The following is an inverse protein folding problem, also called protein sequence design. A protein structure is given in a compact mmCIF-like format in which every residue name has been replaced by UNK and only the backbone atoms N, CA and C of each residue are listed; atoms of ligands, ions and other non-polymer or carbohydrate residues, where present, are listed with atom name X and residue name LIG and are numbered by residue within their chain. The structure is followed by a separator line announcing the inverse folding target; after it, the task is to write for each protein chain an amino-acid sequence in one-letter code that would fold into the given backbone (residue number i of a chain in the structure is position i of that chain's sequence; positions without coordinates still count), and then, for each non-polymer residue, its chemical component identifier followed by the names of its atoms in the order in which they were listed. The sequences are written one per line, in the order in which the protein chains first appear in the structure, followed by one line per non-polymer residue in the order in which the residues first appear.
data_IF_611256662305
#
_entry.id   IF_611256662305
#
_cell.length_a   1.000
_cell.length_b   1.000
_cell.length_c   1.000
_cell.angle_alpha   90.00
_cell.angle_beta   90.00
_cell.angle_gamma   90.00
#
_symmetry.space_group_name_H-M   'P 1'
#
loop_
_entity.id
_entity.type
_entity.pdbx_description
1 polymer ?
#
# COMPACT_ATOMS: atom_id res chain seq x y z
N UNK A 1 -22.77 -23.61 -15.69
CA UNK A 1 -22.18 -21.86 -15.72
C UNK A 1 -21.34 -22.02 -14.50
N UNK A 2 -20.09 -21.79 -14.78
CA UNK A 2 -19.01 -21.57 -14.12
C UNK A 2 -18.66 -20.42 -13.41
N UNK A 3 -19.54 -20.91 -11.72
CA UNK A 3 -18.95 -20.41 -10.82
C UNK A 3 -17.27 -20.24 -10.14
N UNK A 4 -16.35 -20.62 -10.67
CA UNK A 4 -15.10 -20.32 -10.82
C UNK A 4 -14.54 -19.29 -11.82
N UNK A 5 -15.42 -19.04 -12.81
CA UNK A 5 -14.74 -17.92 -13.67
C UNK A 5 -15.41 -16.52 -13.54
N UNK A 6 -16.32 -16.59 -12.64
CA UNK A 6 -16.83 -15.30 -11.65
C UNK A 6 -15.96 -14.42 -10.96
N UNK A 7 -15.77 -15.65 -9.59
CA UNK A 7 -15.11 -15.67 -8.49
C UNK A 7 -13.70 -15.13 -9.03
N UNK A 8 -13.41 -16.07 -9.79
CA UNK A 8 -11.79 -15.34 -10.82
C UNK A 8 -11.48 -14.23 -11.34
N UNK A 9 -12.28 -13.90 -11.88
CA UNK A 9 -12.15 -12.69 -12.60
C UNK A 9 -12.83 -11.48 -11.44
N UNK A 10 -13.57 -11.00 -10.19
CA UNK A 10 -13.86 -10.55 -9.83
C UNK A 10 -12.61 -10.32 -8.49
N UNK A 11 -11.91 -11.61 -8.65
CA UNK A 11 -10.77 -11.42 -7.94
C UNK A 11 -9.41 -11.04 -8.61
N UNK A 12 -9.29 -10.99 -9.58
CA UNK A 12 -8.37 -10.47 -10.53
C UNK A 12 -9.05 -8.64 -10.99
N UNK A 13 -10.47 -8.24 -10.91
CA UNK A 13 -10.25 -6.87 -11.05
C UNK A 13 -9.92 -6.42 -9.52
N UNK A 14 -10.19 -6.78 -8.18
CA UNK A 14 -10.04 -6.48 -7.21
C UNK A 14 -8.91 -6.04 -6.88
N UNK A 15 -7.17 -7.33 -7.24
CA UNK A 15 -6.16 -6.79 -7.23
C UNK A 15 -5.70 -5.49 -8.31
N UNK A 16 -6.10 -5.45 -9.45
CA UNK A 16 -5.57 -4.23 -10.65
C UNK A 16 -6.24 -2.59 -10.21
N UNK A 17 -7.73 -3.01 -9.41
CA UNK A 17 -8.04 -1.94 -8.57
C UNK A 17 -7.68 -0.99 -7.27
N UNK A 18 -7.20 -2.23 -6.57
CA UNK A 18 -6.49 -1.92 -5.41
C UNK A 18 -5.01 -1.57 -5.42
N UNK A 19 -4.19 -2.17 -6.78
CA UNK A 19 -2.89 -1.84 -7.52
C UNK A 19 -2.44 -0.83 -8.14
N UNK A 20 -3.78 -0.03 -9.18
CA UNK A 20 -3.87 1.03 -9.43
C UNK A 20 -4.39 2.61 -8.07
N UNK A 21 -5.33 2.20 -7.69
CA UNK A 21 -5.31 3.01 -5.95
C UNK A 21 -3.84 3.29 -5.91
N UNK A 22 -2.92 1.73 -4.76
CA UNK A 22 -1.28 2.14 -4.53
C UNK A 22 -0.73 2.88 -5.74
N UNK A 23 -0.82 2.70 -6.97
CA UNK A 23 0.36 3.40 -8.00
C UNK A 23 -0.07 4.88 -7.82
N UNK A 24 -0.93 5.19 -7.67
CA UNK A 24 -1.64 6.60 -7.74
C UNK A 24 -1.14 7.29 -6.10
N UNK A 25 -1.14 6.54 -5.18
CA UNK A 25 -0.61 6.84 -4.28
C UNK A 25 0.40 7.31 -4.35
N UNK A 26 1.72 6.20 -4.75
CA UNK A 26 2.80 6.55 -4.42
C UNK A 26 3.22 7.26 -5.59
N UNK A 27 2.58 7.49 -6.97
CA UNK A 27 3.10 8.71 -7.46
C UNK A 27 2.93 10.31 -6.32
N UNK A 28 1.73 10.30 -5.96
CA UNK A 28 1.78 11.26 -4.96
C UNK A 28 2.89 11.23 -3.49
N UNK A 29 3.44 9.86 -3.85
CA UNK A 29 4.15 9.97 -2.71
C UNK A 29 5.68 11.03 -3.01
N UNK A 30 5.91 10.51 -4.22
CA UNK A 30 6.99 11.09 -5.01
C UNK A 30 7.05 12.24 -5.47
N UNK A 31 6.02 12.82 -5.78
CA UNK A 31 5.66 13.73 -6.05
C UNK A 31 5.93 15.32 -5.04
N UNK A 32 5.72 14.64 -3.53
CA UNK A 32 5.47 15.18 -2.82
C UNK A 32 6.70 14.94 -1.64
N UNK A 33 7.43 14.21 -1.74
CA UNK A 33 8.79 14.09 -1.04
C UNK A 33 10.20 15.07 -2.54
N UNK A 34 9.17 14.72 -3.47
CA UNK A 34 10.11 16.09 -4.91
C UNK A 34 10.34 17.30 -4.39
N UNK A 35 9.20 17.88 -4.08
CA UNK A 35 8.66 19.32 -3.72
C UNK A 35 8.91 19.71 -2.18
N UNK A 36 8.58 18.90 -1.76
CA UNK A 36 8.67 19.12 0.58
C UNK A 36 9.87 18.54 0.62
N UNK A 37 10.58 17.64 0.58
CA UNK A 37 11.12 17.41 1.27
C UNK A 37 13.01 16.00 0.10
N UNK A 38 13.11 17.12 -0.59
CA UNK A 38 14.31 16.85 -1.48
C UNK A 38 15.38 16.62 -1.11
N UNK A 39 16.23 17.26 -0.03
CA UNK A 39 17.04 16.60 0.74
C UNK A 39 17.11 16.30 1.76
N UNK A 40 15.92 15.38 2.00
CA UNK A 40 15.91 14.45 3.01
C UNK A 40 16.51 12.98 2.98
N UNK A 41 17.47 12.24 3.25
CA UNK A 41 17.45 11.12 2.24
C UNK A 41 16.54 9.74 3.18
N UNK A 42 16.08 9.86 4.21
CA UNK A 42 14.99 9.63 4.76
C UNK A 42 13.64 9.61 4.05
N UNK A 43 12.92 10.58 3.50
CA UNK A 43 12.12 10.67 2.62
C UNK A 43 12.18 9.81 1.64
N UNK A 44 13.28 10.07 0.93
CA UNK A 44 13.80 8.75 0.00
C UNK A 44 14.06 7.55 0.02
N UNK A 45 14.63 7.13 1.17
CA UNK A 45 14.55 5.90 1.09
C UNK A 45 12.99 5.39 1.49
N UNK A 46 12.42 6.22 2.46
CA UNK A 46 11.14 5.54 2.11
C UNK A 46 9.62 5.58 1.51
N UNK A 47 9.99 6.43 0.57
CA UNK A 47 9.50 5.96 -1.01
C UNK A 47 9.82 4.93 -1.67
N UNK A 48 11.48 4.95 -1.32
CA UNK A 48 12.19 3.70 -2.06
C UNK A 48 11.51 2.67 -1.66
N UNK A 49 11.25 2.41 -0.29
CA UNK A 49 10.61 1.06 0.54
C UNK A 49 9.30 0.64 -0.16
N UNK A 50 8.56 2.32 0.42
CA UNK A 50 7.21 2.00 -0.49
C UNK A 50 6.84 1.20 -1.92
N UNK A 51 7.88 1.91 -2.66
CA UNK A 51 7.68 1.41 -4.02
C UNK A 51 8.15 -0.17 -3.94
N UNK A 52 9.39 -0.43 -2.94
CA UNK A 52 10.14 -1.94 -3.68
C UNK A 52 8.92 -2.82 -2.85
N UNK A 53 8.55 -2.43 -1.55
CA UNK A 53 7.24 -3.53 -0.84
C UNK A 53 5.79 -3.38 -1.61
N UNK A 54 5.44 -2.22 -2.42
CA UNK A 54 4.28 -2.42 -2.99
C UNK A 54 4.52 -3.32 -4.80
N UNK A 55 5.62 -3.45 -5.25
CA UNK A 55 5.97 -4.07 -6.25
C UNK A 55 6.11 -5.26 -5.92
N UNK A 56 6.88 -5.92 -5.02
CA UNK A 56 6.63 -7.19 -4.40
C UNK A 56 5.45 -8.04 -3.74
N UNK A 57 4.28 -6.38 -3.25
CA UNK A 57 3.10 -7.79 -3.14
C UNK A 57 2.11 -7.61 -4.32
N UNK A 58 2.30 -7.11 -5.06
CA UNK A 58 1.43 -7.10 -5.98
C UNK A 58 2.02 -8.04 -7.22
N UNK A 59 3.84 -7.73 -7.67
CA UNK A 59 4.01 -8.76 -8.07
C UNK A 59 4.07 -10.25 -7.62
N UNK A 60 4.03 -10.64 -6.03
CA UNK A 60 3.61 -11.80 -5.65
C UNK A 60 1.88 -12.51 -5.80
N UNK A 61 1.07 -11.12 -5.86
CA UNK A 61 -0.54 -11.33 -6.05
C UNK A 61 -0.80 -12.25 -7.49
N UNK A 62 0.04 -11.07 -8.70
CA UNK A 62 -0.41 -11.54 -9.80
C UNK A 62 0.37 -13.36 -9.81
N UNK A 63 1.75 -13.68 -9.60
CA UNK A 63 2.45 -14.82 -9.82
C UNK A 63 1.08 -15.76 -8.98
N UNK A 64 1.04 -15.60 -7.83
CA UNK A 64 0.10 -16.25 -7.28
C UNK A 64 -1.37 -16.52 -7.26
N UNK A 65 -1.80 -15.56 -7.96
CA UNK A 65 -3.70 -15.50 -8.46
C UNK A 65 -4.48 -15.01 -7.13
N UNK A 66 -3.65 -14.64 -6.16
CA UNK A 66 -4.18 -13.86 -4.74
C UNK A 66 -3.64 -13.44 -4.32
N UNK A 67 -3.83 -12.15 -3.51
CA UNK A 67 -2.94 -11.85 -1.91
C UNK A 67 -2.59 -12.74 -1.21
N UNK A 68 -1.66 -12.63 -0.53
CA UNK A 68 -1.79 -14.03 0.53
C UNK A 68 -1.88 -12.57 2.25
N UNK A 69 -2.46 -12.99 2.95
CA UNK A 69 -2.41 -11.93 4.54
C UNK A 69 -0.90 -11.96 4.83
N UNK A 70 -0.24 -12.45 4.81
CA UNK A 70 1.38 -12.45 5.25
C UNK A 70 1.96 -11.12 4.75
N UNK A 71 2.23 -11.07 3.46
CA UNK A 71 2.77 -10.22 2.62
C UNK A 71 2.11 -8.81 2.45
N UNK A 72 0.45 -8.86 2.85
CA UNK A 72 -0.12 -7.76 3.11
C UNK A 72 -0.15 -7.05 4.30
N UNK A 73 0.33 -8.06 5.42
CA UNK A 73 0.04 -7.45 6.56
C UNK A 73 1.32 -6.98 6.88
N UNK A 74 2.41 -7.46 6.15
CA UNK A 74 4.08 -6.65 5.84
C UNK A 74 3.85 -5.87 5.56
N UNK A 75 3.27 -5.49 4.59
CA UNK A 75 2.95 -4.21 3.88
C UNK A 75 2.02 -2.93 4.67
N UNK A 76 1.29 -3.13 5.60
CA UNK A 76 0.63 -2.69 6.92
C UNK A 76 1.34 -2.50 7.67
N UNK A 77 2.30 -3.12 8.65
CA UNK A 77 3.16 -2.86 9.22
C UNK A 77 4.13 -1.58 8.44
N UNK A 78 5.09 -2.36 7.83
CA UNK A 78 5.74 -1.29 7.34
C UNK A 78 6.10 0.11 6.62
N UNK A 79 4.60 0.05 5.86
CA UNK A 79 3.87 1.44 4.89
C UNK A 79 3.11 2.21 5.99
N UNK A 80 2.06 1.13 6.51
CA UNK A 80 1.04 1.68 6.97
C UNK A 80 1.38 2.25 8.34
N UNK A 81 2.00 1.27 9.21
CA UNK A 81 2.52 1.86 10.58
C UNK A 81 4.07 2.67 10.87
N UNK A 82 4.91 1.83 10.10
CA UNK A 82 6.46 2.07 10.49
C UNK A 82 7.09 3.49 9.69
N UNK A 83 6.49 3.84 8.60
CA UNK A 83 6.84 4.82 7.28
C UNK A 83 6.71 6.25 8.09
N UNK A 84 5.43 6.47 8.69
CA UNK A 84 4.99 7.92 9.26
C UNK A 84 6.12 7.90 9.67
N UNK A 85 6.39 7.25 11.08
CA UNK A 85 7.19 7.66 11.98
C UNK A 85 8.65 8.16 11.48
N UNK A 86 8.87 7.20 10.45
CA UNK A 86 10.31 7.69 10.10
C UNK A 86 10.70 8.49 9.11
N UNK A 87 9.38 9.29 8.36
CA UNK A 87 9.77 9.97 7.58
C UNK A 87 9.77 11.18 8.81
N UNK A 88 8.50 11.31 9.78
CA UNK A 88 8.22 12.55 11.11
C UNK A 88 9.85 12.61 11.18
N UNK A 89 10.32 11.20 12.01
CA UNK A 89 11.82 11.46 12.94
C UNK A 89 12.96 11.89 11.43
N UNK A 90 12.68 11.85 10.41
CA UNK A 90 13.22 11.97 9.07
C UNK A 90 13.08 13.92 8.97
N UNK A 91 12.69 14.49 9.42
CA UNK A 91 12.60 16.17 9.46
C UNK A 91 10.91 16.52 9.31
N UNK A 92 10.02 15.82 8.51
CA UNK A 92 8.77 16.00 8.26
C UNK A 92 7.78 16.31 8.87
N UNK A 93 8.09 17.58 9.46
CA UNK A 93 6.94 18.07 11.14
C UNK A 93 5.61 18.51 10.36
N UNK A 94 5.88 18.88 9.01
CA UNK A 94 4.33 19.93 8.91
C UNK A 94 3.08 18.50 8.14
N UNK A 95 2.14 19.34 8.58
CA UNK A 95 0.78 17.89 7.79
C UNK A 95 1.28 17.72 6.43
N UNK A 96 1.51 18.90 5.46
CA UNK A 96 1.92 18.67 4.26
C UNK A 96 2.90 17.29 3.99
N UNK A 97 4.25 17.65 4.65
CA UNK A 97 5.28 16.57 4.28
C UNK A 97 4.83 15.53 4.82
N UNK A 98 3.87 14.75 6.06
CA UNK A 98 3.94 14.02 5.90
C UNK A 98 2.25 13.37 5.43
N UNK A 99 1.59 13.80 4.87
CA UNK A 99 0.41 13.53 4.36
C UNK A 99 0.26 12.51 3.10
N UNK A 100 1.49 12.54 2.51
CA UNK A 100 1.67 11.36 1.60
C UNK A 100 1.98 9.67 2.22
N UNK A 101 2.69 9.84 3.22
CA UNK A 101 3.03 8.83 4.40
C UNK A 101 1.37 7.91 4.51
N UNK A 102 0.59 9.11 5.17
CA UNK A 102 -0.81 8.57 5.75
C UNK A 102 -1.22 7.99 4.63
N UNK A 103 -1.29 8.74 3.23
CA UNK A 103 -2.04 8.58 2.20
C UNK A 103 -1.73 6.68 1.77
N UNK A 104 -0.18 6.61 1.77
CA UNK A 104 0.34 5.51 1.89
C UNK A 104 -0.26 4.41 2.77
N UNK A 105 -0.22 4.72 3.69
CA UNK A 105 -1.13 4.05 5.31
C UNK A 105 -2.56 3.32 4.75
N UNK A 106 -3.69 4.26 4.31
CA UNK A 106 -4.52 3.54 3.39
C UNK A 106 -4.54 2.62 2.70
N UNK A 107 -4.20 3.31 1.96
CA UNK A 107 -3.95 1.72 0.50
C UNK A 107 -3.36 1.16 0.73
N UNK A 108 -2.56 0.59 1.78
CA UNK A 108 -1.97 -0.38 2.91
C UNK A 108 -2.92 -1.06 3.62
N UNK A 109 -4.30 -0.51 4.66
CA UNK A 109 -5.03 -0.91 5.09
C UNK A 109 -6.31 -1.49 3.77
N UNK A 110 -6.18 -0.76 2.96
CA UNK A 110 -7.18 -1.46 1.80
C UNK A 110 -6.66 -2.51 1.00
N UNK A 111 -5.19 -2.76 0.73
CA UNK A 111 -4.90 -3.53 0.30
C UNK A 111 -4.69 -5.03 1.08
N UNK A 112 -4.62 -4.58 2.80
CA UNK A 112 -5.00 -5.55 3.72
C UNK A 112 -6.33 -6.28 3.74
N UNK A 113 -7.03 -5.62 3.51
CA UNK A 113 -9.08 -5.68 3.87
C UNK A 113 -8.82 -6.70 2.75
N UNK A 114 -8.31 -6.53 1.25
CA UNK A 114 -8.82 -7.50 0.53
C UNK A 114 -7.83 -8.89 0.75
N UNK A 115 -7.04 -8.67 1.21
CA UNK A 115 -6.32 -9.88 1.07
C UNK A 115 -6.15 -10.72 2.72
N UNK A 116 -7.11 -9.79 3.38
CA UNK A 116 -7.52 -10.62 4.75
C UNK A 116 -9.08 -11.73 4.28
N UNK A 117 -8.60 -12.93 4.68
CA UNK A 117 -9.68 -13.76 4.06
C UNK A 117 -10.90 -13.05 5.07
N UNK A 118 -12.26 -12.69 4.15
CA UNK A 118 -13.53 -12.48 5.02
C UNK A 118 -13.31 -12.89 6.72
N UNK A 119 -13.58 -12.10 7.72
CA UNK A 119 -13.62 -12.46 8.73
C UNK A 119 -14.96 -11.87 8.65
N UNK A 120 -15.91 -12.85 8.82
CA UNK A 120 -17.57 -12.78 8.85
C UNK A 120 -17.72 -11.39 9.64
N UNK A 121 -17.67 -10.50 8.23
CA UNK A 121 -18.57 -9.04 8.80
C UNK A 121 -19.09 -9.32 10.33
N UNK A 122 -18.51 -8.65 11.11
CA UNK A 122 -19.38 -8.93 12.67
C UNK A 122 -20.77 -8.24 12.02
N UNK A 123 -21.89 -8.87 12.07
CA UNK A 123 -22.79 -8.67 11.70
C UNK A 123 -23.49 -7.78 12.98
N UNK A 124 -23.51 -6.48 13.26
CA UNK A 124 -24.08 -5.81 14.50
C UNK A 124 -24.98 -5.06 13.85
#
# INVERSE_FOLDING_TARGET
MSAGSGLQRSQSFMILATGLYRASHLVVGVLAVAQHQRHSPLSWAGVTVALTVSALLFGTARSHGWFTAWPALADLVLVGCVLPFVVYAGGAHRPAEVAWAMLLGGSASAASAVALPRLPAVAG
#
